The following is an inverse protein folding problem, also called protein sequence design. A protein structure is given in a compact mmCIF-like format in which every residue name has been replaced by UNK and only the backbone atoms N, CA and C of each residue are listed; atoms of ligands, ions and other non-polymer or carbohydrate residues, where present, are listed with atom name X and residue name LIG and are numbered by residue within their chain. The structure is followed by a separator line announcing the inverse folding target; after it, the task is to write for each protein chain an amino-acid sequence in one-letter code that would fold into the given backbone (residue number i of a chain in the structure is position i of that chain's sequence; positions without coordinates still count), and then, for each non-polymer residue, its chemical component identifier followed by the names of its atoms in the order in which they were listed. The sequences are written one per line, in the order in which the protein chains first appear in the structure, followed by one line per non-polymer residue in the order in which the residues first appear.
data_IF_189017399040
#
_entry.id   IF_189017399040
#
_cell.length_a   1.000
_cell.length_b   1.000
_cell.length_c   1.000
_cell.angle_alpha   90.00
_cell.angle_beta   90.00
_cell.angle_gamma   90.00
#
_symmetry.space_group_name_H-M   'P 1'
#
loop_
_entity.id
_entity.type
_entity.pdbx_description
1 polymer ?
#
# COMPACT_ATOMS: atom_id res chain seq x y z
N UNK A 1 21.84 -14.68 6.62
CA UNK A 1 21.29 -15.45 6.71
C UNK A 1 20.12 -15.81 5.66
N UNK A 2 20.93 -16.43 4.14
CA UNK A 2 19.63 -16.74 3.00
C UNK A 2 19.12 -17.84 3.22
N UNK A 3 18.02 -17.52 3.30
CA UNK A 3 16.89 -18.98 3.51
C UNK A 3 15.61 -18.65 4.34
N UNK A 4 15.62 -17.57 5.54
CA UNK A 4 14.88 -17.64 6.70
C UNK A 4 13.30 -16.96 6.19
N UNK A 5 13.64 -15.99 4.78
CA UNK A 5 12.23 -15.17 4.85
C UNK A 5 11.59 -15.78 3.58
N UNK A 6 10.12 -15.91 3.87
CA UNK A 6 9.22 -16.07 2.43
C UNK A 6 8.53 -15.22 1.76
N UNK A 7 8.88 -15.32 0.75
CA UNK A 7 8.07 -14.24 0.16
C UNK A 7 6.38 -13.90 0.11
N UNK A 8 5.71 -12.98 0.01
CA UNK A 8 4.27 -13.20 -0.29
C UNK A 8 3.91 -11.89 -0.85
N UNK A 9 3.26 -11.74 -1.30
CA UNK A 9 2.56 -11.36 -2.75
C UNK A 9 0.89 -10.33 -1.89
N UNK A 10 1.22 -9.07 -1.61
CA UNK A 10 -0.27 -8.31 -1.31
C UNK A 10 -0.99 -7.97 -2.03
N UNK A 11 -0.73 -8.77 -3.33
CA UNK A 11 -1.70 -8.46 -4.44
C UNK A 11 -1.95 -9.78 -5.50
N UNK A 12 -2.91 -10.17 -5.85
CA UNK A 12 -3.35 -11.07 -6.66
C UNK A 12 -4.01 -10.53 -7.88
N UNK A 13 -3.93 -10.50 -8.89
CA UNK A 13 -4.62 -10.50 -10.34
C UNK A 13 -5.26 -8.35 -9.96
N UNK A 14 -4.30 -7.84 -9.73
CA UNK A 14 -4.49 -6.01 -9.56
C UNK A 14 -5.53 -5.97 -7.81
N UNK A 15 -5.62 -6.97 -7.20
CA UNK A 15 -6.74 -7.05 -6.38
C UNK A 15 -5.35 -6.83 -4.71
N UNK A 16 -5.84 -5.78 -3.55
CA UNK A 16 -4.98 -6.22 -2.78
C UNK A 16 -5.51 -7.52 -1.78
N UNK A 17 -4.70 -8.77 -2.00
CA UNK A 17 -5.05 -9.40 -0.77
C UNK A 17 -4.92 -9.35 0.92
N UNK A 18 -3.72 -9.01 1.23
CA UNK A 18 -3.38 -8.94 2.57
C UNK A 18 -3.08 -7.05 2.65
N UNK A 19 -3.93 -6.22 3.53
CA UNK A 19 -3.73 -4.75 3.39
C UNK A 19 -2.48 -4.67 5.01
N UNK A 20 -2.41 -5.39 5.87
CA UNK A 20 -1.05 -4.97 6.94
C UNK A 20 0.34 -4.74 5.90
N UNK A 21 0.12 -6.11 4.93
CA UNK A 21 1.23 -5.89 3.91
C UNK A 21 1.55 -4.39 3.20
N UNK A 22 0.13 -4.31 2.73
CA UNK A 22 -0.15 -2.98 1.41
C UNK A 22 0.31 -1.51 2.71
N UNK A 23 0.23 -1.53 3.88
CA UNK A 23 0.63 -0.48 4.98
C UNK A 23 2.44 -0.78 4.70
N UNK A 24 2.45 -1.99 4.96
CA UNK A 24 4.50 -2.02 5.06
C UNK A 24 5.03 -1.18 3.40
N UNK A 25 4.39 -1.71 2.53
CA UNK A 25 4.67 -1.22 1.45
C UNK A 25 4.48 0.18 1.15
N UNK A 26 3.75 0.79 1.48
CA UNK A 26 3.52 2.34 1.65
C UNK A 26 4.06 2.82 2.82
N UNK A 27 4.53 2.52 4.06
CA UNK A 27 5.53 2.93 4.70
C UNK A 27 6.60 3.18 3.99
N UNK A 28 7.29 1.58 3.56
CA UNK A 28 8.66 1.65 2.74
C UNK A 28 8.91 2.47 1.92
N UNK A 29 7.42 3.13 1.03
CA UNK A 29 8.22 3.85 0.10
C UNK A 29 7.96 5.18 0.28
N UNK A 30 7.04 5.46 1.19
CA UNK A 30 7.22 6.84 2.01
C UNK A 30 8.48 7.35 2.92
N UNK A 31 9.21 6.49 3.43
CA UNK A 31 9.94 6.69 4.39
C UNK A 31 11.78 6.35 3.89
N UNK A 32 11.31 5.05 3.34
CA UNK A 32 12.88 4.52 2.80
C UNK A 32 13.23 5.29 1.76
N UNK A 33 12.42 4.81 0.60
CA UNK A 33 12.60 5.33 -0.94
C UNK A 33 12.67 6.41 -0.85
N UNK A 34 11.52 6.95 -1.07
CA UNK A 34 11.40 8.93 -1.33
C UNK A 34 11.56 9.70 -0.31
N UNK A 35 12.04 9.31 1.19
CA UNK A 35 12.41 10.14 2.33
C UNK A 35 11.44 10.94 2.58
N UNK A 36 10.39 10.87 2.34
CA UNK A 36 9.30 12.30 2.92
C UNK A 36 8.62 11.73 3.34
N UNK A 37 7.51 12.66 4.25
CA UNK A 37 6.49 12.66 5.57
C UNK A 37 5.43 12.65 4.70
N UNK A 38 4.66 11.78 4.79
CA UNK A 38 3.66 11.38 3.71
C UNK A 38 2.53 12.43 4.29
N UNK A 39 2.18 12.65 5.26
CA UNK A 39 1.18 14.02 4.95
C UNK A 39 1.60 15.41 4.83
N UNK A 40 2.93 15.46 4.06
CA UNK A 40 3.36 17.12 3.73
C UNK A 40 3.13 16.79 1.65
N UNK A 41 2.30 15.68 1.39
CA UNK A 41 2.56 15.42 -0.06
C UNK A 41 1.07 15.03 -0.05
N UNK A 42 0.75 15.94 -1.64
CA UNK A 42 -0.64 15.11 -2.26
C UNK A 42 -0.10 13.74 -2.71
N UNK A 43 -0.96 12.46 -2.49
CA UNK A 43 -0.70 11.09 -3.24
C UNK A 43 -1.82 11.10 -4.13
N UNK A 44 -1.23 10.44 -5.38
CA UNK A 44 -2.00 9.76 -6.07
C UNK A 44 -1.69 8.29 -6.54
N UNK A 45 -3.30 7.57 -6.67
CA UNK A 45 -3.13 6.07 -7.08
C UNK A 45 -3.36 5.79 -8.18
N UNK A 46 -3.03 4.61 -8.79
CA UNK A 46 -3.71 4.35 -10.14
C UNK A 46 -4.62 2.74 -9.53
N UNK A 47 -5.94 3.12 -10.00
CA UNK A 47 -6.75 1.61 -10.14
C UNK A 47 -7.34 1.42 -10.65
N UNK A 48 -7.07 0.12 -11.36
CA UNK A 48 -8.07 -0.70 -12.24
C UNK A 48 -9.60 -0.28 -12.68
N UNK A 49 -9.77 -0.51 -13.72
CA UNK A 49 -11.02 -0.18 -14.56
C UNK A 49 -12.32 -0.44 -13.85
N UNK A 50 -12.22 -2.00 -12.82
CA UNK A 50 -13.63 -2.54 -12.43
C UNK A 50 -13.28 -2.33 -10.73
N UNK A 51 -12.59 -1.70 -10.31
CA UNK A 51 -11.95 -1.60 -8.70
C UNK A 51 -13.07 -1.48 -8.29
N UNK A 52 -13.74 -2.54 -7.21
CA UNK A 52 -14.98 -2.73 -5.61
C UNK A 52 -14.19 -1.21 -5.15
N UNK A 53 -15.90 -0.43 -5.24
CA UNK A 53 -15.48 0.65 -3.77
C UNK A 53 -15.15 0.35 -3.22
N UNK A 54 -15.19 -0.96 -2.31
CA UNK A 54 -14.54 -1.11 -0.79
C UNK A 54 -13.23 -1.23 -0.68
N UNK A 55 -12.50 -1.77 -1.94
CA UNK A 55 -11.01 -1.44 -2.00
C UNK A 55 -10.77 -0.09 -2.25
N UNK A 56 -11.65 1.06 -3.19
CA UNK A 56 -11.14 2.18 -2.76
C UNK A 56 -11.22 3.07 -1.48
N UNK A 57 -12.33 2.89 -0.66
CA UNK A 57 -12.43 3.38 0.56
C UNK A 57 -11.72 3.08 1.39
N UNK A 58 -11.33 1.59 1.64
CA UNK A 58 -10.09 1.00 2.11
C UNK A 58 -8.73 2.04 1.86
N UNK A 59 -8.69 1.83 0.94
CA UNK A 59 -6.95 2.51 0.22
C UNK A 59 -7.06 3.87 0.92
N UNK A 60 -8.22 4.80 0.58
CA UNK A 60 -8.76 6.26 1.14
C UNK A 60 -8.52 6.26 3.34
N UNK A 61 -9.03 5.08 3.64
CA UNK A 61 -8.97 5.23 4.99
C UNK A 61 -7.68 5.13 5.61
N UNK A 62 -6.50 3.62 4.51
CA UNK A 62 -5.18 3.88 4.94
C UNK A 62 -4.31 5.47 4.79
N UNK A 63 -5.19 5.83 4.00
CA UNK A 63 -4.21 7.05 3.31
C UNK A 63 -4.30 8.26 4.47
N UNK A 64 -5.29 8.41 4.70
CA UNK A 64 -5.71 9.30 5.90
C UNK A 64 -5.55 9.14 7.26
N UNK A 65 -5.84 7.99 7.71
CA UNK A 65 -6.05 7.78 8.99
C UNK A 65 -4.71 7.43 9.07
N UNK A 66 -3.81 6.67 8.68
CA UNK A 66 -2.46 5.80 8.85
C UNK A 66 -0.92 6.88 8.18
N UNK A 67 -1.68 7.22 7.20
CA UNK A 67 -0.35 8.26 6.37
C UNK A 67 -1.20 9.62 6.24
#
# INVERSE_FOLDING_TARGET
KRGILTLKYSFEHCFITNWDDMVKICHHTFYNELRVASEEHTVFFTESPLNPKAIREMMTLIMFETF
#
